data_IF_602705803849
#
_entry.id   IF_602705803849
#
_cell.length_a   1.000
_cell.length_b   1.000
_cell.length_c   1.000
_cell.angle_alpha   90.00
_cell.angle_beta   90.00
_cell.angle_gamma   90.00
#
_symmetry.space_group_name_H-M   'P 1'
#
loop_
_entity.id
_entity.type
_entity.pdbx_description
1 polymer ?
#
# COMPACT_ATOMS: atom_id res chain seq x y z
N UNK A 1 34.78 -31.20 81.26
CA UNK A 1 34.55 -31.42 80.00
C UNK A 1 33.17 -31.37 79.72
N UNK A 2 33.33 -30.03 78.90
CA UNK A 2 32.40 -29.17 78.27
C UNK A 2 32.11 -29.97 76.76
N UNK A 3 31.06 -30.13 76.28
CA UNK A 3 30.69 -30.64 75.01
C UNK A 3 30.63 -30.40 74.18
N UNK A 4 31.85 -30.92 73.26
CA UNK A 4 32.72 -30.21 71.93
C UNK A 4 31.01 -30.04 70.97
N UNK A 5 31.60 -28.81 70.35
CA UNK A 5 29.66 -28.51 69.41
C UNK A 5 30.28 -29.09 67.96
N UNK A 6 29.38 -30.26 67.88
CA UNK A 6 28.98 -30.97 66.32
C UNK A 6 28.92 -30.16 65.21
N UNK A 7 29.64 -29.75 64.25
CA UNK A 7 29.64 -29.42 62.97
C UNK A 7 28.28 -29.50 62.31
N UNK A 8 27.56 -28.01 61.85
CA UNK A 8 26.36 -28.10 61.48
C UNK A 8 26.85 -28.28 59.73
N UNK A 9 25.82 -29.56 59.42
CA UNK A 9 26.15 -29.42 57.66
C UNK A 9 25.83 -27.93 56.94
N UNK A 10 26.71 -27.69 56.27
CA UNK A 10 26.82 -26.39 55.25
C UNK A 10 25.97 -26.63 54.32
N UNK A 11 25.11 -25.51 54.29
CA UNK A 11 24.11 -26.13 52.60
C UNK A 11 24.58 -25.69 51.63
N UNK A 12 24.09 -26.72 51.09
CA UNK A 12 24.54 -27.21 49.23
C UNK A 12 24.34 -25.97 48.83
N UNK A 13 25.37 -25.39 47.67
CA UNK A 13 24.78 -24.48 46.99
C UNK A 13 23.84 -24.41 45.83
N UNK A 14 22.57 -23.79 45.68
CA UNK A 14 21.62 -24.09 45.10
C UNK A 14 21.68 -23.10 42.92
N UNK A 15 21.47 -24.36 42.41
CA UNK A 15 22.10 -24.26 40.67
C UNK A 15 21.88 -22.35 40.54
N UNK A 16 23.10 -21.56 40.03
CA UNK A 16 22.48 -20.76 39.72
C UNK A 16 22.39 -20.83 38.31
N UNK A 17 20.74 -20.01 37.89
CA UNK A 17 19.81 -19.89 37.03
C UNK A 17 20.90 -19.39 35.11
N UNK A 18 21.03 -20.24 34.64
CA UNK A 18 21.50 -20.15 33.50
C UNK A 18 21.43 -19.20 32.46
N UNK A 19 22.24 -18.55 32.27
CA UNK A 19 21.84 -17.24 31.27
C UNK A 19 20.68 -17.13 30.20
N UNK A 20 19.61 -16.83 30.47
CA UNK A 20 19.05 -16.46 28.85
C UNK A 20 19.50 -15.90 27.82
N UNK A 21 19.39 -16.29 26.75
CA UNK A 21 20.09 -16.13 25.26
C UNK A 21 19.82 -14.35 24.95
N UNK A 22 20.14 -13.35 24.71
CA UNK A 22 19.93 -12.05 24.41
C UNK A 22 20.11 -12.01 22.76
N UNK A 23 18.89 -11.84 22.38
CA UNK A 23 18.91 -11.86 20.79
C UNK A 23 19.46 -10.37 20.62
N UNK A 24 19.53 -10.58 19.08
CA UNK A 24 20.57 -8.95 18.05
C UNK A 24 19.26 -7.75 18.32
N UNK A 25 19.72 -6.72 18.13
CA UNK A 25 18.94 -5.74 17.55
C UNK A 25 18.23 -6.11 16.58
N UNK A 26 16.71 -5.87 16.50
CA UNK A 26 15.73 -6.12 15.23
C UNK A 26 15.03 -7.80 15.40
N UNK A 27 15.12 -8.47 16.72
CA UNK A 27 15.27 -9.47 16.79
C UNK A 27 14.16 -9.86 18.41
N UNK A 28 13.51 -10.77 18.39
CA UNK A 28 12.42 -11.14 19.83
C UNK A 28 12.92 -12.66 20.22
N UNK A 29 12.87 -12.53 21.24
CA UNK A 29 13.16 -14.18 22.36
C UNK A 29 11.61 -15.00 22.32
N UNK A 30 11.44 -15.40 20.79
CA UNK A 30 10.16 -16.65 21.38
C UNK A 30 10.20 -17.43 21.33
N UNK A 31 10.08 -18.24 22.28
CA UNK A 31 10.26 -19.87 22.52
C UNK A 31 11.92 -20.43 22.57
N UNK A 32 12.09 -19.56 23.01
CA UNK A 32 13.97 -19.82 23.23
C UNK A 32 14.96 -19.50 21.57
N UNK A 33 13.95 -19.03 21.06
CA UNK A 33 14.35 -18.68 19.35
C UNK A 33 14.86 -17.22 19.04
N UNK A 34 15.70 -16.88 18.92
CA UNK A 34 15.11 -15.63 18.51
C UNK A 34 14.68 -15.21 17.14
N UNK A 35 13.27 -14.56 16.97
CA UNK A 35 12.80 -14.36 15.90
C UNK A 35 12.86 -12.90 15.38
N UNK A 36 12.94 -12.69 14.03
CA UNK A 36 12.97 -11.31 13.29
C UNK A 36 11.69 -10.77 13.82
N UNK A 37 11.39 -9.44 14.82
CA UNK A 37 10.28 -8.47 15.07
C UNK A 37 9.44 -8.69 13.72
N UNK A 38 8.60 -9.14 13.31
CA UNK A 38 7.66 -9.05 12.77
C UNK A 38 6.62 -7.61 13.09
N UNK A 39 7.24 -6.65 12.78
CA UNK A 39 6.28 -5.41 12.71
C UNK A 39 5.03 -6.42 11.70
N UNK A 40 4.20 -6.74 12.17
CA UNK A 40 2.61 -6.41 11.53
C UNK A 40 2.90 -5.83 10.36
N UNK A 41 3.69 -6.19 9.34
CA UNK A 41 3.49 -5.06 8.34
C UNK A 41 2.30 -5.89 7.69
N UNK A 42 1.07 -5.50 7.34
CA UNK A 42 -0.19 -5.37 7.19
C UNK A 42 0.06 -6.21 6.20
N UNK A 43 0.52 -7.53 6.16
CA UNK A 43 0.56 -8.59 5.21
C UNK A 43 -1.09 -9.29 4.58
N UNK A 44 -1.81 -8.24 4.49
CA UNK A 44 -2.72 -8.83 2.99
C UNK A 44 -3.11 -7.30 2.15
N UNK A 45 -2.97 -6.49 1.54
CA UNK A 45 -3.27 -5.64 0.54
C UNK A 45 -3.40 -4.32 0.79
N UNK A 46 -1.77 -3.76 0.66
CA UNK A 46 -1.64 -2.54 0.51
C UNK A 46 -1.04 -1.87 -0.66
N UNK A 47 -0.79 -3.05 -1.40
CA UNK A 47 0.08 -2.74 -3.04
C UNK A 47 -0.79 -2.31 -3.65
N UNK A 48 0.09 -1.15 -4.83
CA UNK A 48 -0.64 -0.79 -6.25
C UNK A 48 -0.66 -1.96 -7.43
N UNK A 49 -1.41 -2.90 -7.15
CA UNK A 49 -1.29 -4.40 -7.90
C UNK A 49 -1.19 -4.18 -9.49
N UNK A 50 -2.49 -3.31 -9.82
CA UNK A 50 -2.55 -3.17 -11.48
C UNK A 50 -1.47 -2.17 -11.90
N UNK A 51 -0.95 -0.82 -10.98
CA UNK A 51 0.19 -0.25 -11.52
C UNK A 51 1.40 -0.94 -11.33
N UNK A 52 1.78 -1.36 -10.42
CA UNK A 52 3.00 -2.86 -10.57
C UNK A 52 3.04 -3.93 -11.64
N UNK A 53 1.86 -4.36 -12.34
CA UNK A 53 1.72 -5.13 -12.97
C UNK A 53 1.88 -4.25 -14.61
N UNK A 54 1.32 -3.04 -14.58
CA UNK A 54 1.11 -2.58 -15.86
C UNK A 54 2.95 -1.45 -15.82
N UNK A 55 3.45 -1.14 -14.89
CA UNK A 55 4.81 -0.50 -14.90
C UNK A 55 5.62 -1.75 -14.75
N UNK A 56 5.81 -2.82 -14.38
CA UNK A 56 6.69 -3.91 -14.12
C UNK A 56 7.72 -3.78 -13.00
N UNK A 57 7.39 -3.18 -12.07
CA UNK A 57 8.20 -2.89 -10.63
C UNK A 57 7.33 -1.94 -9.66
N UNK A 58 7.03 -2.51 -8.48
CA UNK A 58 6.39 -1.51 -7.09
C UNK A 58 7.67 -0.48 -6.72
N UNK A 59 8.79 -0.66 -7.57
CA UNK A 59 10.18 0.20 -7.96
C UNK A 59 9.35 1.10 -8.55
N UNK A 60 8.89 1.63 -9.75
CA UNK A 60 8.54 2.15 -10.71
C UNK A 60 8.36 3.29 -10.14
N UNK A 61 9.22 4.44 -10.63
CA UNK A 61 8.50 6.06 -10.41
C UNK A 61 7.41 6.10 -10.51
N UNK A 62 6.01 5.62 -10.83
CA UNK A 62 4.71 5.94 -11.32
C UNK A 62 4.17 5.01 -10.30
N UNK A 63 4.74 4.68 -9.53
CA UNK A 63 4.11 3.26 -8.75
C UNK A 63 4.14 4.01 -7.07
N UNK A 64 5.55 4.41 -7.45
CA UNK A 64 6.28 5.44 -6.15
C UNK A 64 5.44 6.83 -5.75
N UNK A 65 5.44 7.17 -7.13
CA UNK A 65 4.41 8.45 -6.74
C UNK A 65 2.78 8.20 -6.41
N UNK A 66 2.29 7.10 -6.92
CA UNK A 66 1.19 6.30 -6.04
C UNK A 66 0.92 6.64 -4.67
N UNK A 67 1.65 6.07 -3.95
CA UNK A 67 2.38 5.81 -2.69
C UNK A 67 2.22 7.27 -1.74
N UNK A 68 3.36 8.10 -2.70
CA UNK A 68 3.72 8.86 -1.68
C UNK A 68 2.45 10.03 -1.94
N UNK A 69 1.59 10.35 -2.74
CA UNK A 69 0.53 10.82 -2.73
C UNK A 69 -0.69 10.02 -1.78
N UNK A 70 -0.81 8.90 -1.74
CA UNK A 70 -1.87 8.24 -0.86
C UNK A 70 -0.86 8.53 0.69
N UNK A 71 -0.14 8.54 0.77
CA UNK A 71 0.36 7.97 1.87
C UNK A 71 0.49 9.43 2.90
N UNK A 72 1.44 10.66 1.99
CA UNK A 72 1.97 11.59 2.42
C UNK A 72 0.36 13.12 2.43
N UNK A 73 -0.66 12.66 1.43
CA UNK A 73 -1.61 13.47 1.34
C UNK A 73 -3.06 12.77 1.52
N UNK A 74 -3.48 12.03 0.68
CA UNK A 74 -4.74 11.20 0.91
C UNK A 74 -5.23 10.61 2.76
N UNK A 75 -4.05 9.89 2.97
CA UNK A 75 -3.86 9.11 4.44
C UNK A 75 -3.82 10.15 5.49
N UNK A 76 -3.12 11.58 5.46
CA UNK A 76 -2.96 12.52 6.52
C UNK A 76 -4.14 12.77 7.01
N UNK A 77 -5.09 12.79 6.21
CA UNK A 77 -6.64 13.29 6.70
C UNK A 77 -7.96 11.98 6.59
N UNK A 78 -8.53 12.29 7.91
CA UNK A 78 -9.84 11.35 8.42
C UNK A 78 -10.68 11.23 6.61
N UNK A 79 -10.82 12.48 6.22
CA UNK A 79 -12.06 11.91 4.70
C UNK A 79 -11.13 11.28 3.60
N UNK A 80 -9.68 11.42 3.84
CA UNK A 80 -8.77 10.37 2.25
C UNK A 80 -8.83 9.29 3.10
N UNK A 81 -8.61 9.15 4.57
CA UNK A 81 -8.63 7.65 4.93
C UNK A 81 -9.77 6.67 4.92
N UNK A 82 -10.77 7.65 5.41
CA UNK A 82 -12.06 6.75 4.76
C UNK A 82 -12.38 6.36 3.94
N UNK A 83 -12.26 7.16 2.70
CA UNK A 83 -12.10 6.90 1.46
C UNK A 83 -11.22 5.83 1.00
N UNK A 84 -10.28 5.97 1.30
CA UNK A 84 -9.22 4.71 1.04
C UNK A 84 -9.50 3.17 1.43
N UNK A 85 -9.95 3.53 2.97
CA UNK A 85 -10.70 2.49 3.23
C UNK A 85 -11.99 1.45 2.39
N UNK A 86 -12.62 2.03 2.09
CA UNK A 86 -13.81 1.84 1.29
C UNK A 86 -13.32 1.49 -0.28
N UNK A 87 -12.67 2.41 -0.70
CA UNK A 87 -11.84 1.83 -2.48
C UNK A 87 -10.84 0.42 -2.06
N UNK A 88 -10.03 0.49 -0.97
CA UNK A 88 -9.49 -0.89 -1.15
C UNK A 88 -10.25 -1.93 -0.92
N UNK A 89 -11.43 -1.98 -0.38
CA UNK A 89 -12.54 -2.99 -0.43
C UNK A 89 -12.65 -4.06 -1.88
N UNK A 90 -12.60 -2.42 -2.25
CA UNK A 90 -13.35 -2.95 -3.91
C UNK A 90 -12.19 -2.96 -4.89
N UNK A 91 -11.42 -2.44 -4.42
CA UNK A 91 -9.63 -2.61 -5.38
C UNK A 91 -9.05 -3.79 -5.21
N UNK A 92 -8.95 -4.40 -3.77
CA UNK A 92 -8.46 -5.81 -3.62
C UNK A 92 -9.65 -6.91 -3.81
N UNK A 93 -10.52 -6.17 -4.45
CA UNK A 93 -11.74 -7.43 -4.92
C UNK A 93 -11.19 -8.12 -6.09
N UNK A 94 -11.35 -7.44 -7.18
CA UNK A 94 -10.82 -7.24 -8.34
C UNK A 94 -9.28 -7.36 -8.93
N UNK A 95 -8.27 -6.62 -8.43
CA UNK A 95 -7.04 -5.83 -8.67
C UNK A 95 -5.94 -7.22 -9.17
N UNK A 96 -6.24 -8.31 -7.91
CA UNK A 96 -5.47 -9.03 -8.25
C UNK A 96 -5.63 -10.13 -8.94
N UNK A 97 -6.50 -10.40 -10.30
CA UNK A 97 -7.26 -11.01 -11.45
C UNK A 97 -6.77 -10.49 -12.02
N UNK A 98 -7.07 -8.76 -12.12
CA UNK A 98 -6.13 -7.70 -13.23
C UNK A 98 -4.68 -8.20 -13.65
N UNK A 99 -4.28 -7.74 -12.32
CA UNK A 99 -2.71 -7.95 -12.34
C UNK A 99 -1.84 -9.11 -13.23
N UNK A 100 -3.03 -10.35 -12.65
CA UNK A 100 -2.46 -11.82 -13.22
C UNK A 100 -2.78 -11.29 -15.00
N UNK A 101 -4.07 -10.87 -15.72
CA UNK A 101 -3.87 -10.57 -16.69
C UNK A 101 -3.14 -9.94 -17.48
N UNK A 102 -2.91 -8.91 -16.64
CA UNK A 102 -1.38 -8.30 -17.31
C UNK A 102 0.11 -9.14 -17.53
N UNK A 103 0.14 -10.03 -16.51
CA UNK A 103 1.15 -10.71 -16.63
C UNK A 103 1.39 -11.75 -17.61
N UNK A 104 0.16 -12.12 -18.03
CA UNK A 104 -0.15 -13.00 -18.83
C UNK A 104 0.19 -12.82 -20.58
N UNK A 105 -0.16 -11.45 -20.18
CA UNK A 105 -0.72 -10.54 -22.05
C UNK A 105 0.00 -9.18 -22.04
N UNK A 106 1.05 -9.14 -22.45
CA UNK A 106 2.09 -7.67 -22.83
C UNK A 106 1.16 -7.14 -23.40
N UNK A 107 0.22 -6.93 -24.72
CA UNK A 107 -0.54 -6.15 -25.01
C UNK A 107 -1.88 -5.59 -24.31
N UNK A 108 -2.19 -6.50 -23.45
CA UNK A 108 -3.09 -6.22 -21.92
C UNK A 108 -2.70 -5.04 -21.01
N UNK A 109 -1.20 -5.69 -20.94
CA UNK A 109 -0.54 -4.60 -19.54
C UNK A 109 0.13 -3.48 -20.67
N UNK A 110 0.11 -3.22 -21.57
CA UNK A 110 -0.11 -1.48 -22.34
C UNK A 110 -1.10 -0.81 -22.61
N UNK A 111 -1.90 -1.60 -22.84
CA UNK A 111 -3.56 -1.19 -22.68
C UNK A 111 -3.56 -0.52 -21.37
N UNK A 112 -3.47 -1.40 -20.22
CA UNK A 112 -3.85 -0.89 -18.93
C UNK A 112 -2.70 0.49 -18.45
N UNK A 113 -1.77 0.09 -18.95
CA UNK A 113 -0.87 1.15 -18.56
C UNK A 113 -1.06 2.06 -19.52
N UNK A 114 -1.33 2.34 -20.64
CA UNK A 114 -2.12 3.84 -21.52
C UNK A 114 -3.27 4.36 -20.54
N UNK A 115 -3.98 3.29 -20.31
CA UNK A 115 -5.37 3.78 -19.52
C UNK A 115 -4.85 4.50 -18.46
N UNK A 116 -3.80 3.99 -17.60
CA UNK A 116 -3.79 4.18 -16.51
C UNK A 116 -2.76 5.63 -16.19
N UNK A 117 -1.88 5.66 -16.92
CA UNK A 117 -1.16 6.99 -17.40
C UNK A 117 -1.63 8.66 -17.68
N UNK A 118 -2.61 8.82 -18.28
CA UNK A 118 -3.38 9.86 -17.59
C UNK A 118 -4.07 10.14 -16.37
N UNK A 119 -4.63 8.77 -15.53
CA UNK A 119 -4.99 9.23 -14.21
C UNK A 119 -3.84 9.81 -13.71
N UNK A 120 -2.24 9.38 -13.21
CA UNK A 120 -1.48 9.96 -12.78
C UNK A 120 -1.26 11.08 -13.01
N UNK A 121 -1.18 11.81 -13.96
CA UNK A 121 -0.99 13.21 -14.77
C UNK A 121 -2.16 13.95 -13.74
N UNK A 122 -3.59 13.65 -13.54
CA UNK A 122 -4.52 14.10 -13.00
C UNK A 122 -4.48 14.11 -11.65
N UNK A 123 -3.76 12.98 -11.06
CA UNK A 123 -3.26 12.98 -9.82
C UNK A 123 -2.34 14.01 -8.79
N UNK A 124 -1.68 13.99 -9.76
CA UNK A 124 -0.25 15.42 -9.76
C UNK A 124 -1.15 16.90 -9.26
N UNK A 125 -2.02 16.53 -9.12
CA UNK A 125 -3.09 18.00 -8.47
C UNK A 125 -3.53 17.44 -7.27
N UNK A 126 -3.16 16.66 -6.31
CA UNK A 126 -3.00 16.39 -5.07
C UNK A 126 -1.70 16.78 -4.49
N UNK A 127 -0.87 16.91 -5.02
CA UNK A 127 0.46 17.49 -4.45
C UNK A 127 0.35 18.76 -4.02
N UNK A 128 -0.60 19.97 -4.50
CA UNK A 128 -1.31 21.12 -4.38
C UNK A 128 -1.87 21.24 -2.73
N UNK A 129 -2.52 19.90 -2.34
CA UNK A 129 -2.81 20.09 -0.99
C UNK A 129 -1.88 20.25 0.38
N UNK A 130 -1.91 21.06 1.06
CA UNK A 130 -1.10 20.74 2.17
C UNK A 130 -1.29 19.78 3.45
N UNK A 131 -0.21 19.49 3.77
CA UNK A 131 -0.45 18.43 4.82
C UNK A 131 -1.57 18.15 5.90
N UNK A 132 -2.30 17.61 6.11
CA UNK A 132 -3.71 17.65 7.12
C UNK A 132 -4.51 18.16 6.81
N UNK A 133 -4.61 19.18 5.27
CA UNK A 133 -6.00 20.25 5.51
C UNK A 133 -6.97 19.23 4.43
N UNK A 134 -7.89 18.87 5.06
CA UNK A 134 -9.34 17.93 5.05
C UNK A 134 -10.24 18.33 3.68
N UNK A 135 -10.01 19.82 3.91
CA UNK A 135 -10.23 20.59 3.19
C UNK A 135 -10.27 20.78 1.33
N UNK A 136 -8.92 20.93 1.47
CA UNK A 136 -7.71 20.71 -0.02
C UNK A 136 -7.86 19.06 -0.34
N UNK A 137 -7.68 18.63 0.63
CA UNK A 137 -7.46 16.96 0.64
C UNK A 137 -8.89 16.69 -0.28
N UNK A 138 -10.18 17.11 0.14
CA UNK A 138 -11.41 16.86 -0.19
C UNK A 138 -11.62 17.36 -1.31
N UNK A 139 -11.36 18.63 -1.77
CA UNK A 139 -11.89 19.23 -2.60
C UNK A 139 -11.05 19.14 -3.85
N UNK A 140 -9.56 18.79 -4.07
CA UNK A 140 -8.66 18.44 -4.62
C UNK A 140 -8.88 16.89 -5.15
N UNK A 141 -9.35 16.04 -4.22
CA UNK A 141 -10.15 14.51 -4.65
C UNK A 141 -10.99 14.68 -5.33
N UNK A 142 -12.34 15.46 -5.19
CA UNK A 142 -13.66 15.42 -5.86
C UNK A 142 -12.67 16.15 -7.02
N UNK A 143 -12.06 16.98 -7.20
CA UNK A 143 -12.01 17.47 -8.76
C UNK A 143 -11.09 16.44 -9.45
N UNK A 144 -10.43 15.56 -9.09
CA UNK A 144 -9.09 14.72 -9.91
C UNK A 144 -10.20 13.63 -10.06
N UNK A 145 -11.29 13.01 -9.41
CA UNK A 145 -12.50 11.94 -9.71
C UNK A 145 -13.03 12.84 -10.83
N UNK A 146 -13.66 14.21 -10.93
CA UNK A 146 -14.53 14.75 -11.81
C UNK A 146 -13.68 15.01 -13.09
N UNK A 147 -12.43 15.14 -12.81
CA UNK A 147 -11.53 15.07 -14.52
C UNK A 147 -10.77 13.68 -14.87
N UNK A 148 -11.03 12.48 -13.82
CA UNK A 148 -10.77 11.25 -14.57
C UNK A 148 -12.02 10.63 -15.27
N UNK A 149 -13.40 10.98 -14.40
CA UNK A 149 -14.45 10.72 -15.55
C UNK A 149 -14.85 11.48 -16.64
N UNK A 150 -14.83 13.12 -16.71
CA UNK A 150 -14.61 13.76 -17.93
C UNK A 150 -13.68 13.08 -18.90
N UNK A 151 -12.46 12.98 -18.52
CA UNK A 151 -11.48 12.36 -19.66
C UNK A 151 -12.06 10.71 -20.00
N UNK A 152 -12.38 9.80 -19.12
CA UNK A 152 -12.28 8.71 -19.83
C UNK A 152 -14.30 8.41 -20.57
N UNK A 153 -14.81 9.51 -19.82
CA UNK A 153 -16.47 9.47 -20.48
C UNK A 153 -16.48 10.16 -21.94
N UNK A 154 -16.08 11.73 -21.50
CA UNK A 154 -16.42 12.49 -22.22
C UNK A 154 -15.25 12.95 -23.72
N UNK A 155 -14.51 12.33 -23.26
CA UNK A 155 -13.41 12.37 -24.79
C UNK A 155 -13.89 10.82 -25.56
N UNK A 156 -14.29 9.80 -25.42
CA UNK A 156 -14.74 8.53 -25.95
C UNK A 156 -15.62 8.83 -26.86
N UNK A 157 -16.74 9.49 -25.97
CA UNK A 157 -18.37 10.03 -26.22
C UNK A 157 -18.00 10.78 -27.65
N UNK A 158 -17.13 11.87 -27.42
CA UNK A 158 -16.90 13.37 -28.68
C UNK A 158 -16.42 12.45 -29.83
N UNK A 159 -14.92 11.47 -29.53
CA UNK A 159 -14.77 10.80 -30.31
C UNK A 159 -15.65 10.15 -31.58
N UNK A 160 -16.67 9.10 -30.50
CA UNK A 160 -17.40 8.48 -30.92
C UNK A 160 -18.46 9.41 -31.84
N UNK A 161 -19.05 10.29 -31.46
CA UNK A 161 -20.02 11.22 -31.91
C UNK A 161 -19.29 11.92 -33.38
N UNK A 162 -17.86 12.26 -33.06
CA UNK A 162 -17.52 12.77 -34.77
C UNK A 162 -17.17 11.81 -35.44
N UNK A 163 -16.82 10.32 -35.23
CA UNK A 163 -17.03 9.58 -36.24
C UNK A 163 -18.14 9.34 -37.17
N UNK A 164 -19.28 9.39 -36.05
CA UNK A 164 -20.69 8.46 -36.65
C UNK A 164 -21.25 9.81 -36.80
N UNK A 165 -20.91 11.53 -36.81
CA UNK A 165 -20.80 12.41 -37.90
C UNK A 165 -20.40 12.71 -39.29
N UNK A 166 -19.17 12.01 -39.16
CA UNK A 166 -18.57 11.78 -40.89
C UNK A 166 -18.57 11.05 -41.40
N UNK A 167 -19.20 9.55 -40.55
CA UNK A 167 -19.80 8.78 -41.44
C UNK A 167 -20.91 8.87 -41.86
N UNK A 168 -21.86 9.45 -41.21
CA UNK A 168 -22.99 9.97 -41.68
C UNK A 168 -23.16 11.10 -42.79
N UNK A 169 -22.20 11.75 -42.94
CA UNK A 169 -22.36 12.71 -43.88
C UNK A 169 -21.57 12.26 -44.80
N UNK A 170 -20.86 11.12 -45.03
CA UNK A 170 -20.33 10.79 -46.49
C UNK A 170 -21.80 9.62 -46.77
N UNK A 171 -22.41 9.01 -46.29
CA UNK A 171 -23.85 8.21 -46.81
C UNK A 171 -24.14 9.32 -47.62
#
# INVERSE_FOLDING_TARGET
PEPEPEPEPEPEPEPEPEPEPVCGPGTELVNGVCQVIQEEEPSEGGGCLIATAAYGSELAPQVQFLREIRDNTVMSTASGSAFMTGFNQLYYSFSPTIADMERENPVFQEAVRLFITPMLSTLSIMTLAEDGNETQVLGLGISVIALNLGMYIAAPALVGFTINKKIKSKI
#
